data_IF_909665320853
#
_entry.id   IF_909665320853
#
_cell.length_a   1.000
_cell.length_b   1.000
_cell.length_c   1.000
_cell.angle_alpha   90.00
_cell.angle_beta   90.00
_cell.angle_gamma   90.00
#
_symmetry.space_group_name_H-M   'P 1'
#
loop_
_entity.id
_entity.type
_entity.pdbx_description
1 polymer ?
#
# COMPACT_ATOMS: atom_id res chain seq x y z
N UNK A 1 22.68 17.35 2.83
CA UNK A 1 21.29 16.81 2.71
C UNK A 1 21.40 18.19 1.68
N UNK A 2 19.83 18.35 0.64
CA UNK A 2 19.58 19.29 -0.28
C UNK A 2 18.45 19.95 0.48
N UNK A 3 18.75 20.66 0.80
CA UNK A 3 17.06 21.34 1.82
C UNK A 3 16.28 21.76 0.34
N UNK A 4 16.95 22.35 -0.26
CA UNK A 4 16.19 22.30 -1.66
C UNK A 4 15.47 21.69 -2.32
N UNK A 5 15.89 20.11 -2.47
CA UNK A 5 14.86 19.10 -2.69
C UNK A 5 13.97 18.64 -2.02
N UNK A 6 14.25 18.69 -0.78
CA UNK A 6 13.33 18.15 0.62
C UNK A 6 12.25 19.10 0.41
N UNK A 7 12.58 20.56 0.25
CA UNK A 7 11.28 21.19 0.70
C UNK A 7 10.89 20.99 -0.59
N UNK A 8 10.72 21.12 -1.69
CA UNK A 8 10.01 20.61 -3.34
C UNK A 8 9.94 18.75 -2.66
N UNK A 9 9.97 18.14 -2.29
CA UNK A 9 9.59 17.18 -2.34
C UNK A 9 8.16 17.10 -1.41
N UNK A 10 8.75 17.90 -0.64
CA UNK A 10 7.68 17.73 0.61
C UNK A 10 6.65 18.60 0.09
N UNK A 11 6.91 19.70 -0.85
CA UNK A 11 5.88 20.45 -1.22
C UNK A 11 4.70 19.88 -2.01
N UNK A 12 5.34 18.92 -3.13
CA UNK A 12 5.07 18.20 -4.13
C UNK A 12 4.10 17.17 -3.60
N UNK A 13 4.65 16.14 -1.97
CA UNK A 13 3.70 15.08 -1.63
C UNK A 13 2.40 15.72 -0.97
N UNK A 14 2.82 16.85 0.12
CA UNK A 14 1.86 16.89 0.38
C UNK A 14 0.96 17.92 0.30
N UNK A 15 0.99 18.74 -1.39
CA UNK A 15 0.17 19.79 -2.01
C UNK A 15 -0.81 18.68 -3.03
N UNK A 16 -0.26 17.07 -3.29
CA UNK A 16 -0.68 16.58 -4.08
C UNK A 16 -1.88 16.02 -3.25
N UNK A 17 -1.21 15.01 -1.88
CA UNK A 17 -1.95 14.51 -0.69
C UNK A 17 -3.51 15.56 -0.54
N UNK A 18 -3.06 17.13 0.28
CA UNK A 18 -4.03 18.08 0.33
C UNK A 18 -5.33 18.12 -0.62
N UNK A 19 -4.72 18.07 -1.66
CA UNK A 19 -5.85 18.36 -2.89
C UNK A 19 -6.77 17.54 -3.01
N UNK A 20 -6.26 16.27 -2.61
CA UNK A 20 -7.10 14.86 -2.36
C UNK A 20 -7.91 14.89 -0.97
N UNK A 21 -7.54 15.42 -0.03
CA UNK A 21 -8.30 16.02 0.77
C UNK A 21 -7.82 14.61 2.01
N UNK A 22 -6.52 14.72 1.74
CA UNK A 22 -5.53 14.04 2.92
C UNK A 22 -4.81 14.83 4.10
N UNK A 23 -4.66 14.13 4.71
CA UNK A 23 -4.35 14.96 6.16
C UNK A 23 -3.07 14.34 6.56
N UNK A 24 -1.78 13.72 6.52
CA UNK A 24 -0.89 13.31 6.71
C UNK A 24 -0.69 13.20 8.31
N UNK A 25 -0.96 14.19 8.71
CA UNK A 25 -0.80 14.31 10.39
C UNK A 25 -2.61 13.59 11.43
N UNK A 26 -3.40 13.60 10.58
CA UNK A 26 -4.53 12.60 11.16
C UNK A 26 -4.04 11.63 11.95
N UNK A 27 -4.24 10.97 12.61
CA UNK A 27 -3.78 9.95 13.88
C UNK A 27 -4.88 9.12 13.51
N UNK A 28 -5.73 9.10 12.78
CA UNK A 28 -6.96 7.85 11.75
C UNK A 28 -6.32 7.76 10.29
N UNK A 29 -6.54 6.87 9.90
CA UNK A 29 -6.72 6.35 8.13
C UNK A 29 -8.06 6.68 7.51
N UNK A 30 -9.21 7.42 8.59
CA UNK A 30 -10.18 8.62 8.06
C UNK A 30 -9.78 9.34 7.31
N UNK A 31 -8.33 10.07 7.85
CA UNK A 31 -8.01 11.87 7.43
C UNK A 31 -7.09 11.47 6.26
N UNK A 32 -6.63 10.00 6.25
CA UNK A 32 -4.92 9.91 5.12
C UNK A 32 -5.91 9.09 4.30
N UNK A 33 -5.06 9.53 2.71
CA UNK A 33 -5.13 9.32 1.76
C UNK A 33 -4.53 9.09 0.78
N UNK A 34 -2.46 10.08 0.73
CA UNK A 34 -1.97 9.83 -0.05
C UNK A 34 -0.84 9.60 0.57
N UNK A 35 -0.21 10.69 1.85
CA UNK A 35 0.87 10.66 2.02
C UNK A 35 0.24 9.63 3.15
N UNK A 36 1.15 8.67 3.56
CA UNK A 36 0.78 8.02 4.70
C UNK A 36 1.64 7.75 6.10
N UNK A 37 2.46 8.50 5.79
CA UNK A 37 3.67 9.11 6.65
C UNK A 37 4.28 10.24 6.98
N UNK A 38 4.62 10.74 7.95
CA UNK A 38 5.68 11.87 7.91
C UNK A 38 6.61 11.63 8.94
N UNK A 39 7.56 11.09 9.29
CA UNK A 39 8.57 10.49 10.15
C UNK A 39 9.77 11.69 10.36
N UNK A 40 10.30 12.45 9.51
CA UNK A 40 11.44 13.12 9.39
C UNK A 40 11.96 14.03 10.39
N UNK A 41 10.51 14.05 11.23
CA UNK A 41 10.86 15.51 12.10
C UNK A 41 11.01 16.71 11.30
N UNK A 42 11.40 16.90 9.98
CA UNK A 42 10.96 18.13 9.50
C UNK A 42 9.77 18.60 9.71
N UNK A 43 10.52 20.11 9.18
CA UNK A 43 9.05 20.97 8.99
C UNK A 43 7.99 20.75 8.13
N UNK A 44 6.92 21.07 8.25
CA UNK A 44 5.70 20.65 7.50
C UNK A 44 6.02 21.97 6.01
N UNK A 45 5.71 21.59 5.00
CA UNK A 45 5.84 22.54 3.74
C UNK A 45 4.17 23.47 4.15
N UNK A 46 4.63 24.89 3.46
CA UNK A 46 3.42 25.67 3.27
C UNK A 46 2.02 24.83 2.53
N UNK A 47 2.41 23.62 2.04
CA UNK A 47 1.42 23.13 0.87
C UNK A 47 0.31 22.00 1.87
N UNK A 48 1.04 21.84 3.33
CA UNK A 48 0.30 21.54 4.64
C UNK A 48 -0.29 22.37 5.77
N UNK A 49 0.70 23.67 5.57
CA UNK A 49 0.49 24.73 6.41
C UNK A 49 -0.54 25.92 6.25
N UNK A 50 -0.42 26.34 5.46
CA UNK A 50 -1.24 27.77 4.55
C UNK A 50 -2.90 27.34 5.04
N UNK A 51 -3.11 28.57 5.44
CA UNK A 51 -4.63 28.45 6.08
C UNK A 51 -5.94 27.69 4.99
N UNK A 52 -5.48 27.82 3.65
CA UNK A 52 -6.29 27.35 2.42
C UNK A 52 -6.41 26.03 2.09
N UNK A 53 -5.30 25.05 2.64
CA UNK A 53 -4.77 24.00 2.78
C UNK A 53 -5.54 22.80 4.08
N UNK A 54 -6.11 23.80 4.69
CA UNK A 54 -6.63 23.55 6.35
C UNK A 54 -7.97 22.87 5.66
N UNK A 55 -8.64 23.80 5.01
CA UNK A 55 -10.04 24.15 4.66
C UNK A 55 -10.23 23.05 3.58
N UNK A 56 -9.24 22.77 2.78
CA UNK A 56 -9.28 21.66 1.66
C UNK A 56 -9.48 20.21 2.10
N UNK A 57 -8.25 20.29 3.26
CA UNK A 57 -8.22 19.09 4.12
C UNK A 57 -9.62 18.36 4.63
N UNK A 58 -10.30 20.15 5.58
CA UNK A 58 -11.25 19.47 6.14
C UNK A 58 -12.81 18.99 5.41
N UNK A 59 -12.75 19.90 3.80
CA UNK A 59 -13.88 19.25 3.09
C UNK A 59 -13.55 18.32 2.24
N UNK A 60 -12.41 17.49 2.56
CA UNK A 60 -12.06 16.29 1.89
C UNK A 60 -12.25 16.24 0.03
N UNK A 61 -11.22 17.45 -0.25
CA UNK A 61 -10.62 17.60 -1.27
C UNK A 61 -11.32 17.18 -2.46
N UNK A 62 -10.95 17.00 -3.69
CA UNK A 62 -11.19 16.56 -4.86
C UNK A 62 -12.18 15.23 -4.66
N UNK A 63 -11.92 14.51 -3.47
CA UNK A 63 -12.48 12.72 -3.22
C UNK A 63 -13.64 13.40 -2.95
N UNK A 64 -14.30 14.08 -2.39
CA UNK A 64 -15.48 14.88 -1.98
C UNK A 64 -16.41 14.65 -2.76
N UNK A 65 -17.68 13.70 -2.19
CA UNK A 65 -18.61 13.77 -3.19
C UNK A 65 -18.98 15.20 -3.69
N UNK A 66 -18.98 15.91 -3.10
CA UNK A 66 -19.05 17.52 -3.96
C UNK A 66 -17.66 18.50 -3.19
N UNK A 67 -17.20 18.57 -4.02
CA UNK A 67 -15.84 19.37 -4.07
C UNK A 67 -16.19 20.52 -3.27
N UNK A 68 -15.82 21.35 -2.20
CA UNK A 68 -15.28 22.64 -2.46
C UNK A 68 -14.71 23.90 -3.45
N UNK A 69 -15.39 23.90 -4.18
CA UNK A 69 -14.30 24.60 -5.34
C UNK A 69 -13.89 25.84 -5.26
N UNK A 70 -14.62 26.22 -4.08
CA UNK A 70 -13.71 28.11 -3.69
C UNK A 70 -12.66 27.72 -2.69
N UNK A 71 -12.89 26.74 -2.12
CA UNK A 71 -11.65 26.23 -0.96
C UNK A 71 -10.65 25.46 -1.70
N UNK A 72 -10.59 25.01 -3.10
CA UNK A 72 -9.40 24.62 -3.54
C UNK A 72 -9.17 25.44 -4.65
N UNK A 73 -10.06 26.28 -5.30
CA UNK A 73 -9.53 27.26 -6.03
C UNK A 73 -8.79 28.40 -5.25
N UNK A 74 -8.68 28.57 -4.30
CA UNK A 74 -8.01 29.74 -3.26
C UNK A 74 -7.04 28.74 -2.56
N UNK A 75 -6.52 27.55 -2.48
CA UNK A 75 -5.43 26.90 -2.38
C UNK A 75 -4.61 26.64 -3.38
N UNK A 76 -5.09 26.38 -4.87
CA UNK A 76 -4.39 26.07 -5.94
C UNK A 76 -4.04 27.47 -6.20
N UNK A 77 -4.18 28.28 -5.59
CA UNK A 77 -3.69 29.96 -6.36
C UNK A 77 -2.76 30.14 -4.91
N UNK A 78 -2.89 29.56 -4.27
CA UNK A 78 -1.98 30.00 -2.94
C UNK A 78 -0.47 29.20 -2.60
N UNK A 79 -1.13 28.07 -3.82
CA UNK A 79 -0.01 26.54 -3.82
C UNK A 79 0.60 26.04 -5.12
N UNK A 80 1.66 26.40 -5.42
CA UNK A 80 2.04 25.66 -6.93
C UNK A 80 2.36 24.43 -6.65
N UNK A 81 2.06 23.57 -6.92
CA UNK A 81 2.00 22.40 -6.86
C UNK A 81 2.76 21.52 -8.05
N UNK A 82 2.51 22.32 -9.37
CA UNK A 82 2.80 21.56 -10.53
C UNK A 82 4.27 22.03 -10.96
N UNK A 83 4.48 23.48 -10.03
CA UNK A 83 6.00 23.36 -10.14
C UNK A 83 6.64 22.80 -8.87
N UNK A 84 5.97 22.77 -8.11
CA UNK A 84 7.01 21.51 -7.11
C UNK A 84 7.25 20.22 -7.64
N UNK A 85 6.29 19.46 -8.63
CA UNK A 85 6.27 18.31 -9.07
C UNK A 85 7.58 18.86 -10.19
N UNK A 86 7.59 19.47 -10.85
CA UNK A 86 8.45 19.80 -11.75
C UNK A 86 9.81 20.10 -11.17
N UNK A 87 10.28 20.94 -10.32
CA UNK A 87 11.44 20.72 -9.10
C UNK A 87 11.49 19.40 -9.00
N UNK A 88 10.84 18.63 -8.15
CA UNK A 88 11.14 17.29 -8.37
C UNK A 88 12.05 16.44 -9.33
N UNK A 89 11.62 16.81 -10.60
CA UNK A 89 11.80 16.20 -11.62
C UNK A 89 13.08 16.71 -11.85
N UNK A 90 13.72 17.85 -11.97
CA UNK A 90 14.54 18.47 -12.21
C UNK A 90 15.59 18.13 -11.18
N UNK A 91 15.24 17.90 -9.52
CA UNK A 91 16.53 17.46 -8.97
C UNK A 91 16.73 15.92 -9.09
N UNK A 92 15.60 15.37 -9.40
CA UNK A 92 15.78 13.77 -9.67
C UNK A 92 16.96 13.37 -10.62
N UNK A 93 16.75 14.48 -11.84
CA UNK A 93 17.78 14.26 -13.20
C UNK A 93 19.21 14.28 -12.13
N UNK A 94 19.56 15.25 -11.58
CA UNK A 94 20.75 15.16 -10.87
C UNK A 94 21.58 14.13 -9.70
N UNK A 95 20.57 12.93 -9.12
CA UNK A 95 20.64 11.99 -8.68
C UNK A 95 21.25 11.16 -9.75
N UNK A 96 21.88 10.51 -9.03
CA UNK A 96 22.75 8.78 -9.69
C UNK A 96 21.91 8.05 -9.20
N UNK A 97 22.24 6.86 -10.41
CA UNK A 97 21.61 5.46 -10.07
C UNK A 97 19.93 5.06 -9.83
N UNK A 98 19.66 4.32 -8.85
CA UNK A 98 18.08 3.92 -8.32
C UNK A 98 17.49 5.28 -7.72
N UNK A 99 18.20 5.89 -7.29
CA UNK A 99 17.72 7.09 -6.60
C UNK A 99 17.13 8.44 -7.40
N UNK A 100 17.59 8.48 -8.38
CA UNK A 100 17.21 9.28 -9.71
C UNK A 100 15.60 8.66 -10.25
N UNK A 101 15.76 7.21 -10.52
CA UNK A 101 15.05 6.76 -11.31
C UNK A 101 13.53 6.35 -10.22
N UNK A 102 13.87 6.20 -8.72
CA UNK A 102 12.44 6.31 -7.70
C UNK A 102 12.32 7.35 -7.76
N UNK A 103 12.86 8.60 -7.98
CA UNK A 103 12.32 10.11 -7.28
C UNK A 103 11.73 10.44 -8.43
N UNK A 104 12.27 10.09 -10.20
CA UNK A 104 11.66 10.62 -11.20
C UNK A 104 9.98 9.53 -11.03
N UNK A 105 10.41 8.59 -11.20
CA UNK A 105 8.56 7.47 -10.97
C UNK A 105 7.82 8.22 -10.02
N UNK A 106 8.35 8.44 -8.46
CA UNK A 106 7.17 9.61 -7.98
C UNK A 106 6.57 10.96 -8.38
N UNK A 107 7.31 11.21 -8.60
CA UNK A 107 6.87 12.71 -9.80
C UNK A 107 6.06 12.60 -11.06
N UNK A 108 6.49 11.56 -11.16
CA UNK A 108 5.29 11.08 -12.68
C UNK A 108 3.91 10.47 -11.74
N UNK A 109 4.32 9.86 -11.17
CA UNK A 109 2.77 9.38 -10.03
C UNK A 109 2.36 10.87 -9.96
N UNK A 110 3.09 11.53 -9.23
CA UNK A 110 2.22 12.93 -8.63
C UNK A 110 1.95 13.97 -9.65
N UNK A 111 2.12 13.96 -10.99
CA UNK A 111 1.67 14.45 -12.05
C UNK A 111 0.11 14.24 -12.79
N UNK A 112 0.27 12.56 -12.37
CA UNK A 112 -0.69 12.03 -12.95
C UNK A 112 -1.84 12.14 -11.97
N UNK A 113 -1.47 12.14 -10.59
CA UNK A 113 -2.72 12.41 -9.95
C UNK A 113 -3.03 13.78 -9.55
N UNK A 114 -2.19 14.83 -9.93
CA UNK A 114 -2.47 16.21 -10.34
C UNK A 114 -3.59 16.25 -11.77
N UNK A 115 -3.32 15.51 -12.25
CA UNK A 115 -4.43 15.87 -13.24
C UNK A 115 -5.44 15.18 -13.89
N UNK A 116 -5.71 13.99 -12.59
CA UNK A 116 -6.86 13.52 -11.80
C UNK A 116 -7.45 14.35 -11.60
N UNK A 117 -7.09 15.04 -10.32
CA UNK A 117 -8.10 16.35 -10.14
C UNK A 117 -8.17 17.25 -10.71
N UNK A 118 -7.45 17.62 -11.74
CA UNK A 118 -8.05 18.80 -12.69
C UNK A 118 -9.06 17.96 -13.46
N UNK A 119 -8.77 16.78 -14.09
CA UNK A 119 -9.99 16.04 -14.99
C UNK A 119 -11.38 16.44 -14.00
N UNK A 120 -11.39 16.22 -12.52
CA UNK A 120 -12.48 15.81 -11.43
C UNK A 120 -13.00 17.23 -11.51
N UNK A 121 -12.46 18.48 -11.65
CA UNK A 121 -12.62 19.50 -11.33
C UNK A 121 -12.73 20.60 -12.80
N UNK A 122 -12.95 19.56 -13.73
CA UNK A 122 -13.71 20.29 -15.72
C UNK A 122 -12.60 21.12 -15.48
N UNK A 123 -11.22 21.43 -15.35
CA UNK A 123 -10.08 22.01 -15.81
C UNK A 123 -8.92 21.50 -16.75
N UNK A 124 -9.02 20.01 -16.43
CA UNK A 124 -7.92 19.31 -17.14
C UNK A 124 -8.37 18.69 -18.43
N UNK A 125 -7.84 17.69 -19.20
CA UNK A 125 -8.40 16.79 -20.43
C UNK A 125 -8.70 15.90 -19.54
N UNK A 126 -9.42 14.53 -19.76
CA UNK A 126 -8.99 13.05 -19.50
C UNK A 126 -8.32 12.38 -19.47
N UNK A 127 -7.50 11.87 -18.61
CA UNK A 127 -6.86 11.06 -18.37
C UNK A 127 -7.09 9.97 -18.47
N UNK A 128 -6.48 9.28 -19.46
CA UNK A 128 -6.47 7.94 -20.20
C UNK A 128 -6.02 7.09 -18.97
N UNK A 129 -7.04 6.16 -19.00
CA UNK A 129 -6.99 4.17 -18.26
C UNK A 129 -4.90 3.98 -18.06
N UNK A 130 -4.69 3.83 -19.30
CA UNK A 130 -3.88 3.01 -18.81
C UNK A 130 -2.19 4.26 -18.70
N UNK A 131 -2.42 5.02 -18.69
CA UNK A 131 -1.80 6.24 -18.13
C UNK A 131 -1.45 6.18 -16.71
N UNK A 132 -2.94 5.78 -15.55
CA UNK A 132 -3.03 5.50 -14.27
C UNK A 132 -1.93 4.58 -14.32
N UNK A 133 -2.27 3.30 -14.86
CA UNK A 133 -2.10 2.01 -14.63
C UNK A 133 -0.47 1.70 -14.87
N UNK A 134 0.12 2.73 -15.90
CA UNK A 134 1.52 3.03 -16.14
C UNK A 134 2.27 3.41 -15.27
N UNK A 135 1.74 4.68 -14.84
CA UNK A 135 2.04 5.29 -13.80
C UNK A 135 2.51 4.94 -12.30
N UNK A 136 1.39 4.09 -11.95
CA UNK A 136 1.33 3.38 -10.50
C UNK A 136 2.26 1.88 -10.20
N UNK A 137 2.18 1.07 -11.73
CA UNK A 137 2.84 -0.36 -12.03
C UNK A 137 3.95 -0.47 -12.62
N UNK A 138 4.14 0.81 -13.75
CA UNK A 138 5.44 0.47 -14.54
C UNK A 138 4.72 0.06 -15.56
N UNK A 139 3.20 -0.89 -16.10
CA UNK A 139 2.95 -1.79 -17.12
C UNK A 139 1.75 -1.33 -17.63
N UNK A 140 1.18 -1.48 -18.57
CA UNK A 140 -0.19 -1.53 -18.93
C UNK A 140 -0.96 -1.77 -18.47
N UNK A 141 -1.94 -1.89 -18.42
CA UNK A 141 -3.76 -2.35 -17.87
C UNK A 141 -3.88 -4.03 -18.87
N UNK A 142 -4.17 -4.89 -17.91
CA UNK A 142 -4.22 -6.02 -18.24
C UNK A 142 -5.30 -7.01 -17.47
N UNK A 143 -6.58 -7.66 -17.96
CA UNK A 143 -7.23 -8.25 -16.84
C UNK A 143 -6.66 -9.40 -16.42
N UNK A 144 -7.24 -10.17 -15.37
CA UNK A 144 -6.61 -10.56 -13.91
C UNK A 144 -7.56 -12.20 -14.93
N UNK A 145 -6.40 -13.49 -14.43
CA UNK A 145 -6.75 -14.81 -14.33
C UNK A 145 -6.98 -15.69 -13.24
N UNK A 146 -8.62 -15.78 -12.88
CA UNK A 146 -8.61 -16.23 -11.61
C UNK A 146 -7.99 -17.41 -11.63
N UNK A 147 -8.34 -18.26 -12.53
CA UNK A 147 -8.26 -19.72 -12.85
C UNK A 147 -7.69 -20.72 -12.17
N UNK A 148 -6.18 -20.61 -12.03
CA UNK A 148 -5.36 -21.17 -11.74
C UNK A 148 -5.98 -20.94 -9.64
N UNK A 149 -5.80 -20.20 -9.44
CA UNK A 149 -5.95 -20.13 -7.96
C UNK A 149 -7.68 -20.57 -7.45
N UNK A 150 -8.86 -20.49 -8.33
CA UNK A 150 -10.14 -21.04 -7.89
C UNK A 150 -9.99 -22.87 -8.27
N UNK A 151 -9.53 -23.10 -8.78
CA UNK A 151 -9.14 -24.71 -9.44
C UNK A 151 -8.03 -24.93 -7.81
N UNK A 152 -6.95 -24.32 -7.43
CA UNK A 152 -6.79 -24.98 -5.99
C UNK A 152 -7.21 -24.46 -4.85
N UNK A 153 -8.05 -23.63 -4.88
CA UNK A 153 -9.03 -23.32 -3.72
C UNK A 153 -10.14 -24.69 -3.68
N UNK A 154 -10.82 -24.61 -4.83
CA UNK A 154 -11.76 -26.38 -5.43
C UNK A 154 -11.16 -27.44 -4.93
N UNK A 155 -9.48 -27.39 -5.37
CA UNK A 155 -9.00 -29.15 -5.03
C UNK A 155 -8.88 -29.26 -3.18
N UNK A 156 -8.53 -27.92 -2.93
CA UNK A 156 -8.32 -28.26 -1.38
C UNK A 156 -9.29 -28.61 -0.87
N UNK A 157 -10.71 -27.68 -0.98
CA UNK A 157 -12.06 -27.73 -0.30
C UNK A 157 -12.73 -29.08 -0.72
N UNK A 158 -12.67 -29.54 -1.68
CA UNK A 158 -13.18 -31.08 -2.17
C UNK A 158 -14.47 -30.25 -3.15
N UNK A 159 -14.75 -28.68 -3.58
CA UNK A 159 -16.25 -28.67 -3.76
C UNK A 159 -15.48 -27.05 -4.42
N UNK A 160 -16.68 -26.81 -5.34
CA UNK A 160 -16.45 -25.20 -6.04
C UNK A 160 -17.31 -23.89 -5.62
N UNK A 161 -16.98 -23.37 -5.72
CA UNK A 161 -18.33 -21.99 -6.06
C UNK A 161 -18.38 -21.43 -4.68
N UNK A 162 -18.67 -20.14 -5.09
CA UNK A 162 -19.56 -18.91 -3.99
C UNK A 162 -19.77 -19.33 -2.64
N UNK A 163 -20.95 -20.30 -2.76
CA UNK A 163 -21.39 -20.78 -1.14
C UNK A 163 -20.76 -21.76 -0.59
N UNK A 164 -19.92 -22.60 -1.30
CA UNK A 164 -18.78 -23.10 -0.54
C UNK A 164 -17.97 -22.47 0.18
N UNK A 165 -17.26 -21.34 -0.34
CA UNK A 165 -16.71 -20.48 0.41
C UNK A 165 -17.25 -19.94 0.90
N UNK A 166 -18.40 -19.30 1.13
CA UNK A 166 -19.46 -18.30 2.03
C UNK A 166 -19.43 -19.46 3.61
N UNK A 167 -19.50 -20.45 3.06
CA UNK A 167 -19.79 -21.87 4.23
C UNK A 167 -18.48 -21.70 5.03
N UNK A 168 -17.23 -22.12 4.34
CA UNK A 168 -15.90 -22.14 4.71
C UNK A 168 -15.77 -21.38 5.95
N UNK A 169 -16.06 -19.63 5.02
CA UNK A 169 -15.69 -18.46 5.99
C UNK A 169 -16.93 -18.58 7.23
N UNK A 170 -17.97 -19.08 7.10
CA UNK A 170 -18.86 -18.66 8.03
C UNK A 170 -18.30 -19.94 9.31
N UNK A 171 -17.64 -21.09 8.57
CA UNK A 171 -17.26 -22.48 9.73
C UNK A 171 -16.01 -21.88 10.31
N UNK A 172 -15.26 -20.73 9.88
CA UNK A 172 -13.73 -20.52 10.43
C UNK A 172 -13.72 -18.69 11.20
N UNK A 173 -14.98 -18.55 11.22
CA UNK A 173 -15.28 -17.20 11.66
C UNK A 173 -14.77 -17.26 12.94
N UNK A 174 -14.04 -15.88 13.36
CA UNK A 174 -13.38 -15.07 14.32
C UNK A 174 -13.98 -14.04 14.95
N UNK A 175 -14.98 -14.71 16.26
CA UNK A 175 -15.84 -13.72 16.77
C UNK A 175 -14.96 -12.60 17.18
N UNK A 176 -15.64 -11.36 17.04
CA UNK A 176 -15.04 -10.17 17.34
C UNK A 176 -14.76 -10.06 18.93
N UNK A 177 -15.21 -9.92 20.01
CA UNK A 177 -14.46 -10.39 21.07
C UNK A 177 -13.20 -10.81 21.49
N UNK A 178 -12.54 -11.86 20.58
CA UNK A 178 -11.67 -12.44 20.16
C UNK A 178 -10.60 -11.96 19.81
N UNK A 179 -10.83 -10.96 18.64
CA UNK A 179 -9.52 -10.00 17.53
C UNK A 179 -8.50 -10.09 18.74
N UNK A 180 -8.87 -8.71 19.91
CA UNK A 180 -7.58 -8.51 20.13
C UNK A 180 -6.82 -9.20 20.79
N UNK A 181 -7.41 -10.27 21.54
CA UNK A 181 -6.50 -11.46 22.34
C UNK A 181 -5.80 -12.09 21.28
N UNK A 182 -5.99 -12.82 20.13
CA UNK A 182 -6.09 -13.42 19.01
C UNK A 182 -4.50 -12.53 17.95
N UNK A 183 -5.11 -11.27 18.30
CA UNK A 183 -4.21 -10.18 17.10
C UNK A 183 -2.81 -10.07 18.02
N UNK A 184 -2.93 -10.16 19.45
CA UNK A 184 -1.44 -10.34 19.94
C UNK A 184 -0.70 -11.77 19.91
N UNK A 185 -1.18 -12.79 19.82
CA UNK A 185 -0.85 -14.10 19.84
C UNK A 185 -0.12 -14.32 18.12
N UNK A 186 -0.92 -13.73 17.41
CA UNK A 186 -0.63 -14.00 16.10
C UNK A 186 0.29 -12.49 15.17
N UNK A 187 0.58 -11.38 15.92
CA UNK A 187 2.12 -11.15 15.71
C UNK A 187 2.90 -11.64 16.47
N UNK A 188 2.86 -12.15 18.40
CA UNK A 188 4.19 -12.78 18.31
C UNK A 188 4.15 -14.37 17.55
N UNK A 189 3.30 -14.60 17.48
CA UNK A 189 3.52 -16.20 16.53
C UNK A 189 4.35 -15.72 14.84
N UNK A 190 3.83 -14.16 14.11
CA UNK A 190 4.62 -14.34 13.22
C UNK A 190 5.50 -13.62 13.14
N UNK A 191 6.12 -12.64 14.36
CA UNK A 191 7.26 -11.86 14.94
C UNK A 191 8.70 -12.89 14.99
N UNK A 192 8.17 -14.02 15.62
CA UNK A 192 8.83 -15.24 15.83
C UNK A 192 9.51 -15.87 14.16
N UNK A 193 8.19 -16.29 13.77
CA UNK A 193 8.92 -17.08 12.39
C UNK A 193 9.43 -15.84 11.13
N UNK A 194 9.59 -14.70 11.37
CA UNK A 194 10.08 -13.28 10.63
C UNK A 194 11.53 -13.65 11.19
N UNK A 195 11.94 -13.53 13.08
CA UNK A 195 13.32 -13.86 13.27
C UNK A 195 13.59 -15.00 12.89
N UNK A 196 12.99 -16.12 12.30
CA UNK A 196 13.54 -17.34 11.77
C UNK A 196 14.21 -17.44 10.54
N UNK A 197 13.11 -16.49 9.05
CA UNK A 197 12.78 -17.04 8.42
C UNK A 197 13.24 -15.94 7.20
N UNK A 198 13.03 -14.16 7.86
CA UNK A 198 13.51 -13.26 7.38
C UNK A 198 14.85 -12.33 7.92
N UNK A 199 15.05 -12.04 9.05
CA UNK A 199 16.23 -11.58 10.10
C UNK A 199 17.52 -11.87 9.24
N UNK A 200 17.92 -13.28 9.35
CA UNK A 200 18.82 -14.14 9.00
C UNK A 200 19.09 -13.23 7.25
N UNK A 201 18.74 -12.99 6.70
CA UNK A 201 18.80 -12.37 5.40
C UNK A 201 19.51 -10.86 5.88
N UNK A 202 18.82 -10.26 6.50
CA UNK A 202 19.11 -8.51 7.26
C UNK A 202 20.53 -8.46 7.68
N UNK A 203 20.77 -7.08 7.31
CA UNK A 203 21.97 -6.48 8.02
C UNK A 203 21.79 -6.58 9.45
N UNK A 204 22.30 -6.75 10.29
CA UNK A 204 22.44 -6.89 11.79
C UNK A 204 22.31 -5.59 12.24
N UNK A 205 22.38 -4.32 11.68
CA UNK A 205 21.80 -2.91 12.37
C UNK A 205 20.42 -3.05 12.20
N UNK A 206 19.41 -4.24 11.77
CA UNK A 206 18.13 -3.77 11.19
C UNK A 206 17.99 -5.05 12.40
N UNK A 207 18.33 -6.06 13.03
CA UNK A 207 17.65 -7.05 14.40
C UNK A 207 17.19 -6.16 15.45
N UNK A 208 17.63 -4.94 16.12
CA UNK A 208 17.26 -4.57 17.06
C UNK A 208 15.99 -3.34 16.79
N UNK A 209 15.69 -3.23 15.35
CA UNK A 209 14.11 -2.56 15.15
C UNK A 209 13.25 -3.50 15.38
N UNK A 210 12.37 -2.44 16.12
CA UNK A 210 10.89 -3.48 16.50
C UNK A 210 10.02 -3.55 15.62
N UNK A 211 9.96 -4.90 14.80
CA UNK A 211 8.86 -5.32 13.52
C UNK A 211 7.55 -4.84 13.68
N UNK A 212 7.13 -5.02 15.01
CA UNK A 212 6.09 -5.36 15.18
C UNK A 212 5.35 -4.06 16.35
N UNK A 213 5.59 -2.49 16.44
CA UNK A 213 5.50 -1.96 17.71
C UNK A 213 4.18 -1.11 16.92
N UNK A 214 3.30 -1.56 17.01
CA UNK A 214 1.65 -1.82 16.57
C UNK A 214 0.90 -1.86 17.76
N UNK A 215 0.04 -0.75 18.01
CA UNK A 215 -1.15 -1.42 18.63
C UNK A 215 -2.76 -0.62 18.04
N UNK A 216 -3.42 -2.05 18.07
CA UNK A 216 -4.94 -2.29 17.89
C UNK A 216 -5.73 -1.36 18.33
N UNK A 217 -6.49 -0.61 17.84
CA UNK A 217 -7.25 0.57 17.83
C UNK A 217 -8.62 -0.19 17.49
N UNK A 218 -10.06 -0.64 17.80
CA UNK A 218 -10.93 -1.17 17.28
C UNK A 218 -11.90 0.58 17.02
N UNK A 219 -12.62 1.00 15.86
CA UNK A 219 -12.99 1.58 15.48
C UNK A 219 -14.63 1.05 14.59
N UNK A 220 -15.63 2.03 15.50
CA UNK A 220 -17.27 1.28 14.86
C UNK A 220 -17.61 1.95 13.92
N UNK A 221 -18.62 1.71 12.80
CA UNK A 221 -19.14 2.21 11.70
C UNK A 221 -17.94 3.09 10.46
N UNK A 222 -16.49 2.40 10.72
CA UNK A 222 -15.99 3.21 9.18
C UNK A 222 -16.37 2.60 7.97
N UNK A 223 -16.12 3.33 7.30
CA UNK A 223 -16.40 2.63 5.47
C UNK A 223 -14.92 2.45 5.38
N UNK A 224 -14.33 1.11 5.85
CA UNK A 224 -13.25 0.93 5.42
C UNK A 224 -12.98 -0.59 6.88
N UNK A 225 -12.52 -1.74 6.08
CA UNK A 225 -12.71 -3.03 7.07
C UNK A 225 -11.01 -2.68 7.98
N UNK A 226 -10.57 -2.50 7.48
CA UNK A 226 -9.11 -1.64 8.86
C UNK A 226 -8.44 -0.61 8.28
N UNK A 227 -7.07 -0.22 9.00
CA UNK A 227 -6.11 0.52 8.24
C UNK A 227 -4.90 0.33 9.22
N UNK A 228 -3.52 0.53 8.86
CA UNK A 228 -2.71 0.27 9.37
C UNK A 228 -1.77 2.16 9.62
N UNK A 229 -1.69 2.29 9.97
CA UNK A 229 -1.35 3.93 10.21
C UNK A 229 0.13 3.83 10.41
N UNK A 230 1.44 4.49 9.91
CA UNK A 230 2.71 4.38 10.56
C UNK A 230 2.61 5.85 10.53
N UNK A 231 2.64 6.11 11.93
CA UNK A 231 2.63 7.54 12.27
C UNK A 231 4.65 7.65 12.47
N UNK A 232 5.37 6.77 13.27
CA UNK A 232 6.97 7.03 13.57
C UNK A 232 7.73 8.35 14.14
N UNK A 233 6.60 9.15 14.78
CA UNK A 233 6.89 10.87 15.19
C UNK A 233 7.56 10.16 17.06
N UNK A 234 7.42 9.59 17.70
CA UNK A 234 8.11 9.01 18.83
C UNK A 234 9.36 8.75 18.66
N UNK A 235 10.10 9.52 19.99
CA UNK A 235 11.34 9.25 19.89
C UNK A 235 12.12 8.74 21.24
N UNK A 236 13.23 8.30 21.29
CA UNK A 236 13.51 8.62 22.90
C UNK A 236 14.70 9.36 22.91
N UNK A 237 15.12 8.95 24.45
CA UNK A 237 15.76 10.08 25.12
C UNK A 237 17.58 10.41 24.15
N UNK A 238 17.87 9.54 23.11
CA UNK A 238 18.68 9.36 22.32
C UNK A 238 18.28 10.08 21.33
N UNK A 239 16.93 10.50 20.63
CA UNK A 239 16.60 11.10 19.49
C UNK A 239 16.48 9.47 18.04
N UNK A 240 16.76 8.38 18.60
CA UNK A 240 16.39 7.36 17.91
C UNK A 240 15.01 6.90 17.80
N UNK A 241 14.63 6.37 16.85
CA UNK A 241 12.78 6.63 16.66
C UNK A 241 12.26 5.24 17.23
N UNK A 242 10.88 5.46 17.89
CA UNK A 242 10.33 4.33 18.74
C UNK A 242 9.31 3.64 17.82
N UNK A 243 9.13 3.98 16.34
CA UNK A 243 8.74 3.33 14.86
C UNK A 243 7.18 3.03 15.37
N UNK A 244 6.68 3.85 16.44
CA UNK A 244 5.11 3.73 16.18
C UNK A 244 4.46 3.41 15.34
N UNK A 245 3.30 2.75 15.17
CA UNK A 245 2.16 2.43 14.27
C UNK A 245 0.71 2.12 14.97
N UNK A 246 0.04 2.51 14.39
CA UNK A 246 -1.03 1.84 15.11
C UNK A 246 -2.08 1.01 13.55
N UNK A 247 -2.80 0.25 14.24
CA UNK A 247 -4.09 -0.66 13.43
C UNK A 247 -5.57 -0.11 13.61
N UNK A 248 -6.51 0.44 12.66
CA UNK A 248 -7.49 0.38 13.16
C UNK A 248 -8.49 -0.28 12.30
N UNK A 249 -9.28 -0.99 13.24
CA UNK A 249 -9.88 -2.34 13.13
C UNK A 249 -11.31 -2.55 13.20
N UNK A 250 -12.58 -2.39 11.86
CA UNK A 250 -13.81 -2.15 12.01
C UNK A 250 -14.11 -3.48 12.67
N UNK A 251 -14.73 -2.63 13.82
CA UNK A 251 -15.27 -3.74 14.52
C UNK A 251 -16.56 -4.98 14.32
N UNK A 252 -17.10 -4.14 13.21
CA UNK A 252 -18.31 -4.98 12.36
C UNK A 252 -17.56 -6.12 10.79
N UNK A 253 -16.31 -6.17 11.37
CA UNK A 253 -15.58 -6.74 9.80
C UNK A 253 -15.92 -8.43 10.83
N UNK A 254 -16.44 -9.24 9.02
CA UNK A 254 -16.82 -10.85 9.42
C UNK A 254 -15.30 -11.21 8.76
N UNK A 255 -14.36 -12.18 9.46
CA UNK A 255 -13.22 -12.48 8.98
C UNK A 255 -12.75 -14.01 9.34
N UNK A 256 -12.74 -14.70 8.62
CA UNK A 256 -12.03 -16.34 8.93
C UNK A 256 -10.79 -15.89 9.78
N UNK A 257 -10.24 -17.53 9.97
CA UNK A 257 -8.97 -17.24 11.26
C UNK A 257 -7.96 -17.04 10.21
N UNK A 258 -7.68 -17.98 9.22
CA UNK A 258 -6.99 -17.79 7.79
C UNK A 258 -6.58 -16.31 6.85
N UNK A 259 -8.10 -16.05 6.65
CA UNK A 259 -7.43 -14.26 6.29
C UNK A 259 -7.26 -13.30 7.66
N UNK A 260 -7.90 -13.63 8.98
CA UNK A 260 -6.56 -12.53 9.77
C UNK A 260 -5.46 -13.07 10.11
N UNK A 261 -5.10 -14.25 10.15
CA UNK A 261 -3.59 -14.33 9.84
C UNK A 261 -2.84 -13.92 8.63
N UNK A 262 -3.50 -13.72 7.12
CA UNK A 262 -2.88 -13.20 6.28
C UNK A 262 -3.13 -11.66 6.62
N UNK A 263 -4.12 -11.17 7.13
CA UNK A 263 -3.81 -9.62 7.22
C UNK A 263 -3.05 -8.97 8.37
N UNK A 264 -2.84 -9.81 9.61
CA UNK A 264 -1.56 -9.28 10.57
C UNK A 264 -0.44 -9.99 9.95
N UNK A 265 0.44 -10.78 8.79
CA UNK A 265 1.44 -10.73 8.09
C UNK A 265 0.99 -9.62 7.18
N UNK A 266 0.36 -9.50 6.57
CA UNK A 266 0.49 -8.44 5.78
C UNK A 266 0.67 -6.89 6.36
N UNK A 267 -0.40 -6.54 7.40
CA UNK A 267 -0.42 -5.24 8.02
C UNK A 267 0.75 -5.02 8.73
N UNK A 268 1.55 -6.03 9.85
CA UNK A 268 2.34 -5.93 10.86
C UNK A 268 3.33 -6.82 10.01
N UNK A 269 3.70 -7.55 10.42
CA UNK A 269 5.21 -8.40 10.72
C UNK A 269 4.59 -9.92 10.05
N UNK A 270 5.77 -10.08 8.63
CA UNK A 270 7.24 -9.32 7.81
C UNK A 270 6.23 -7.73 7.16
N UNK A 271 5.22 -7.35 7.05
CA UNK A 271 4.22 -6.76 5.94
C UNK A 271 4.91 -5.25 6.02
N UNK A 272 3.89 -4.10 6.33
CA UNK A 272 3.86 -3.10 6.14
C UNK A 272 4.62 -2.29 7.65
N UNK A 273 4.18 -2.89 8.86
CA UNK A 273 4.47 -2.02 9.98
C UNK A 273 6.18 -2.40 9.74
N UNK A 274 7.20 -3.28 9.81
CA UNK A 274 7.97 -3.87 9.46
C UNK A 274 8.74 -3.21 8.28
N UNK A 275 8.13 -3.11 7.00
CA UNK A 275 9.07 -2.28 6.06
C UNK A 275 8.90 -0.86 6.24
N UNK A 276 7.89 -0.11 6.67
CA UNK A 276 7.89 1.17 7.08
C UNK A 276 9.01 1.48 8.73
N UNK A 277 9.02 0.43 9.88
CA UNK A 277 10.06 0.64 10.68
C UNK A 277 11.54 0.30 10.16
N UNK A 278 11.97 -0.41 9.18
CA UNK A 278 13.00 -0.68 8.37
C UNK A 278 13.37 1.07 7.63
N UNK A 279 12.48 1.59 6.91
CA UNK A 279 12.64 2.34 5.71
C UNK A 279 13.09 3.95 7.15
N UNK A 280 12.35 3.78 7.89
CA UNK A 280 12.72 4.69 9.16
C UNK A 280 13.82 4.56 9.34
N UNK A 281 14.57 3.61 9.95
CA UNK A 281 15.72 2.89 11.05
C UNK A 281 16.96 3.61 9.91
N UNK A 282 16.88 2.86 8.39
CA UNK A 282 17.62 3.41 7.07
C UNK A 282 17.87 5.24 6.73
N UNK A 283 16.63 5.73 7.31
CA UNK A 283 16.23 7.37 7.38
C UNK A 283 17.21 7.85 8.26
N UNK A 284 17.39 7.70 9.64
CA UNK A 284 17.65 7.97 10.72
C UNK A 284 19.48 7.88 10.70
N UNK A 285 19.68 6.78 10.30
CA UNK A 285 21.30 6.42 10.26
C UNK A 285 22.03 7.41 9.05
N UNK A 286 20.45 7.77 7.77
CA UNK A 286 21.17 8.39 6.75
C UNK A 286 21.64 7.63 5.63
N UNK A 287 21.15 6.58 5.88
CA UNK A 287 21.36 5.53 4.77
C UNK A 287 20.67 5.43 3.52
N UNK A 288 19.40 6.27 3.95
CA UNK A 288 18.25 6.60 2.79
C UNK A 288 17.66 7.85 2.84
N UNK A 289 17.41 8.63 1.61
CA UNK A 289 17.11 10.04 1.65
C UNK A 289 15.91 10.53 2.17
N UNK A 290 15.33 11.56 2.41
CA UNK A 290 14.10 12.49 2.92
C UNK A 290 13.34 11.42 2.05
N UNK A 291 13.06 10.63 0.63
CA UNK A 291 11.85 10.52 0.57
C UNK A 291 11.46 9.15 1.22
N UNK A 292 12.31 8.64 1.81
CA UNK A 292 11.80 7.27 2.74
C UNK A 292 11.03 7.73 3.68
N UNK A 293 10.68 8.99 4.19
CA UNK A 293 9.79 9.40 5.69
C UNK A 293 8.95 9.69 5.07
N UNK A 294 8.39 9.66 3.93
CA UNK A 294 7.12 10.22 3.24
C UNK A 294 6.46 8.80 2.63
N UNK A 295 6.28 7.60 3.04
CA UNK A 295 4.97 6.93 2.44
C UNK A 295 4.28 6.78 1.90
N UNK A 296 4.08 6.38 0.34
CA UNK A 296 3.02 7.09 -0.53
C UNK A 296 1.97 5.72 -0.77
N UNK A 297 0.29 6.13 -0.79
CA UNK A 297 -0.56 5.41 -1.66
C UNK A 297 -0.12 5.83 -3.17
N UNK A 298 -1.30 4.96 -4.12
CA UNK A 298 -0.87 5.10 -5.41
C UNK A 298 0.59 5.57 -6.37
N UNK A 299 1.34 4.95 -6.00
CA UNK A 299 2.88 5.32 -6.53
C UNK A 299 3.38 3.72 -6.70
N UNK A 300 4.75 3.88 -7.49
CA UNK A 300 5.18 2.42 -7.88
C UNK A 300 5.88 1.90 -6.78
N UNK A 301 6.31 2.99 -5.90
CA UNK A 301 6.97 2.66 -4.25
C UNK A 301 5.25 1.63 -3.62
N UNK A 302 4.43 2.21 -3.32
CA UNK A 302 2.94 1.47 -3.00
C UNK A 302 2.75 0.13 -3.83
N UNK A 303 2.83 0.01 -5.30
CA UNK A 303 2.71 -1.28 -5.75
C UNK A 303 3.97 -2.55 -5.15
N UNK A 304 4.94 -1.70 -4.67
CA UNK A 304 6.42 -2.86 -4.29
C UNK A 304 6.22 -3.16 -2.77
N UNK A 305 5.41 -2.10 -1.81
CA UNK A 305 5.07 -2.33 -0.22
C UNK A 305 3.73 -3.23 -0.81
N UNK A 306 3.19 -2.83 -1.39
CA UNK A 306 1.66 -4.28 -1.31
C UNK A 306 2.27 -5.39 -1.45
N UNK A 307 3.12 -5.36 -2.49
CA UNK A 307 3.87 -6.65 -3.03
C UNK A 307 4.58 -7.39 -1.51
N UNK A 308 5.09 -6.87 -1.10
CA UNK A 308 5.80 -7.28 0.64
C UNK A 308 5.03 -7.21 1.13
N UNK A 309 3.93 -6.80 1.56
CA UNK A 309 2.56 -7.08 2.58
C UNK A 309 1.74 -8.42 2.11
N UNK A 310 1.77 -8.34 0.63
CA UNK A 310 1.02 -9.34 0.51
C UNK A 310 1.58 -11.05 0.38
N UNK A 311 2.95 -10.87 0.02
CA UNK A 311 4.01 -12.17 0.29
C UNK A 311 4.21 -12.18 1.58
N UNK A 312 3.89 -11.38 2.59
CA UNK A 312 4.91 -11.32 3.94
C UNK A 312 4.48 -12.97 4.90
N UNK A 313 3.09 -13.81 4.58
CA UNK A 313 3.06 -14.91 5.08
C UNK A 313 3.69 -16.07 4.37
N UNK A 314 4.26 -16.13 3.66
CA UNK A 314 5.19 -16.60 2.68
C UNK A 314 6.30 -16.35 3.08
N UNK A 315 6.62 -15.29 3.35
CA UNK A 315 8.37 -14.62 4.15
C UNK A 315 8.54 -15.43 5.15
N UNK A 316 7.40 -15.06 6.23
CA UNK A 316 7.29 -15.27 7.75
C UNK A 316 7.64 -17.57 7.70
N UNK A 317 6.90 -17.84 6.85
CA UNK A 317 7.17 -19.09 6.81
C UNK A 317 8.61 -19.59 5.96
N UNK A 318 9.32 -18.84 5.38
CA UNK A 318 10.41 -19.12 4.81
C UNK A 318 10.04 -19.48 3.60
N UNK A 319 8.86 -19.66 2.79
CA UNK A 319 8.24 -20.70 1.41
C UNK A 319 8.13 -19.78 0.27
N UNK A 320 8.44 -19.28 -1.06
CA UNK A 320 7.84 -19.30 -1.73
C UNK A 320 6.63 -19.32 -2.68
N UNK A 321 5.91 -20.60 -2.50
CA UNK A 321 4.71 -21.05 -2.86
C UNK A 321 3.55 -21.05 -1.61
N UNK A 322 2.12 -21.46 -1.93
CA UNK A 322 1.02 -21.37 -1.22
C UNK A 322 1.14 -23.17 -0.79
N UNK A 323 1.48 -23.76 -1.79
CA UNK A 323 1.69 -25.44 -1.56
C UNK A 323 2.23 -25.80 -0.09
N UNK A 324 3.04 -25.08 0.17
CA UNK A 324 4.44 -25.34 0.98
C UNK A 324 4.01 -24.52 2.43
N UNK A 325 2.64 -23.94 2.80
CA UNK A 325 2.78 -23.69 3.67
C UNK A 325 1.97 -24.90 5.02
N UNK A 326 2.12 -24.59 6.11
CA UNK A 326 2.03 -25.56 6.94
C UNK A 326 0.75 -26.82 6.93
N UNK A 327 -0.68 -25.82 6.51
CA UNK A 327 -1.89 -26.47 6.54
C UNK A 327 -2.62 -25.87 5.40
N UNK A 328 -3.73 -26.85 5.50
CA UNK A 328 -4.58 -26.26 3.98
C UNK A 328 -5.46 -25.16 4.39
N UNK A 329 -6.09 -24.86 5.53
CA UNK A 329 -6.70 -23.46 5.72
C UNK A 329 -5.73 -22.59 5.39
N UNK A 330 -4.62 -22.38 6.26
CA UNK A 330 -4.10 -21.10 5.65
C UNK A 330 -3.76 -20.93 4.23
N UNK A 331 -3.88 -22.34 3.28
CA UNK A 331 -3.60 -22.31 1.87
C UNK A 331 -4.51 -21.77 1.29
N UNK A 332 -5.74 -22.22 1.76
CA UNK A 332 -7.06 -21.38 1.23
C UNK A 332 -7.14 -19.80 1.64
N UNK A 333 -6.71 -19.58 2.84
CA UNK A 333 -7.00 -18.11 3.20
C UNK A 333 -6.25 -17.57 2.48
N UNK A 334 -4.92 -17.64 2.30
CA UNK A 334 -3.90 -16.92 1.16
C UNK A 334 -4.45 -16.84 -0.19
N UNK A 335 -4.77 -17.90 -0.63
CA UNK A 335 -5.19 -17.74 -2.42
C UNK A 335 -6.48 -16.97 -2.42
N UNK A 336 -7.41 -17.07 -0.97
CA UNK A 336 -8.54 -16.00 -1.22
C UNK A 336 -8.30 -14.69 -1.14
N UNK A 337 -7.16 -14.55 -0.22
CA UNK A 337 -6.02 -12.85 -0.48
C UNK A 337 -5.52 -12.72 -1.52
N UNK A 338 -4.89 -13.56 -2.51
CA UNK A 338 -4.32 -13.28 -3.71
C UNK A 338 -5.47 -13.20 -4.79
N UNK A 339 -6.74 -13.91 -4.75
CA UNK A 339 -7.50 -13.62 -5.93
C UNK A 339 -8.43 -12.05 -5.19
N UNK A 340 -8.14 -11.71 -4.23
CA UNK A 340 -8.94 -10.57 -3.72
C UNK A 340 -7.60 -9.27 -4.34
N UNK A 341 -6.83 -9.61 -4.52
CA UNK A 341 -5.76 -8.76 -5.11
C UNK A 341 -6.45 -8.63 -6.77
N UNK A 342 -6.35 -9.60 -7.31
CA UNK A 342 -6.83 -10.07 -8.44
C UNK A 342 -8.11 -9.37 -8.97
N UNK A 343 -8.96 -9.93 -7.63
CA UNK A 343 -10.25 -9.29 -7.71
C UNK A 343 -10.18 -7.50 -7.90
N UNK A 344 -9.38 -6.39 -7.52
CA UNK A 344 -8.98 -5.34 -7.30
C UNK A 344 -8.55 -4.71 -8.61
N UNK A 345 -7.65 -6.04 -8.99
CA UNK A 345 -6.97 -5.32 -10.62
C UNK A 345 -8.30 -5.29 -11.88
N UNK A 346 -8.86 -6.32 -11.55
CA UNK A 346 -10.32 -6.46 -12.10
C UNK A 346 -10.92 -5.54 -12.67
N UNK A 347 -11.54 -5.61 -10.99
CA UNK A 347 -12.37 -3.98 -10.82
C UNK A 347 -11.83 -2.66 -11.62
N UNK A 348 -10.63 -2.62 -11.37
CA UNK A 348 -10.37 -1.45 -12.01
C UNK A 348 -10.28 -1.74 -13.93
N UNK A 349 -10.11 -2.48 -14.07
CA UNK A 349 -9.90 -3.05 -15.71
C UNK A 349 -11.59 -3.21 -16.57
N UNK A 350 -12.36 -3.64 -15.39
CA UNK A 350 -13.48 -3.90 -15.92
C UNK A 350 -14.68 -2.64 -16.20
N UNK A 351 -14.09 -1.44 -14.91
CA UNK A 351 -14.86 -0.29 -14.97
C UNK A 351 -13.72 0.93 -15.36
N UNK A 352 -12.83 0.74 -16.09
CA UNK A 352 -12.59 2.01 -16.95
C UNK A 352 -11.95 1.83 -17.80
N UNK A 353 -11.38 0.38 -18.26
CA UNK A 353 -10.76 0.13 -19.97
C UNK A 353 -12.29 -0.67 -20.45
N UNK A 354 -13.32 -1.21 -20.00
CA UNK A 354 -14.35 -1.68 -20.26
C UNK A 354 -15.65 -1.11 -20.19
N UNK A 355 -15.63 -0.56 -19.81
CA UNK A 355 -17.17 0.73 -19.55
C UNK A 355 -18.36 0.26 -18.48
N UNK A 356 -18.01 -1.31 -17.88
CA UNK A 356 -18.54 -1.95 -17.52
C UNK A 356 -19.66 -1.25 -15.95
N UNK A 357 -21.11 -2.08 -16.33
CA UNK A 357 -21.74 -1.41 -15.25
C UNK A 357 -21.62 -2.06 -13.93
N UNK A 358 -21.92 -1.18 -12.64
CA UNK A 358 -21.75 -2.04 -11.16
C UNK A 358 -22.34 -3.21 -10.76
N UNK A 359 -23.56 -3.71 -11.44
CA UNK A 359 -23.96 -4.65 -11.47
C UNK A 359 -23.19 -5.90 -11.86
N UNK A 360 -22.64 -6.18 -13.17
CA UNK A 360 -21.91 -6.49 -14.02
C UNK A 360 -20.59 -6.81 -13.31
N UNK A 361 -20.13 -5.58 -13.19
CA UNK A 361 -18.76 -5.72 -12.31
C UNK A 361 -18.57 -6.75 -10.85
N UNK A 362 -19.64 -6.33 -9.75
CA UNK A 362 -19.33 -7.10 -8.37
C UNK A 362 -20.10 -8.51 -9.09
N UNK A 363 -20.75 -8.79 -10.06
CA UNK A 363 -21.05 -10.35 -10.19
C UNK A 363 -19.89 -10.98 -10.68
N UNK A 364 -19.03 -10.54 -11.43
CA UNK A 364 -18.05 -10.92 -11.78
C UNK A 364 -16.87 -11.16 -10.76
N UNK A 365 -16.87 -9.97 -9.99
CA UNK A 365 -15.76 -10.20 -9.05
C UNK A 365 -16.27 -11.29 -7.70
N UNK A 366 -17.44 -11.22 -7.90
CA UNK A 366 -18.13 -12.58 -6.73
C UNK A 366 -18.05 -14.19 -7.39
N UNK A 367 -18.16 -13.98 -8.40
CA UNK A 367 -18.66 -15.26 -9.18
C UNK A 367 -17.01 -15.94 -9.43
N UNK A 368 -16.06 -15.08 -9.84
CA UNK A 368 -14.91 -15.65 -10.98
C UNK A 368 -14.04 -15.32 -9.97
N UNK A 369 -14.00 -14.19 -8.75
CA UNK A 369 -12.44 -14.15 -7.47
C UNK A 369 -13.26 -14.20 -6.49
N UNK A 370 -14.27 -15.21 -5.66
CA UNK A 370 -14.89 -15.52 -5.03
C UNK A 370 -14.16 -14.41 -3.47
N UNK A 371 -14.63 -13.34 -3.89
CA UNK A 371 -14.06 -12.24 -2.72
C UNK A 371 -15.66 -12.82 -1.97
N UNK A 372 -15.90 -11.91 -0.85
CA UNK A 372 -17.70 -11.90 0.19
C UNK A 372 -17.92 -11.05 -0.76
N UNK A 373 -19.71 -10.78 -0.77
CA UNK A 373 -20.47 -9.68 -1.20
C UNK A 373 -19.50 -8.52 -0.73
N UNK A 374 -19.77 -8.35 0.18
CA UNK A 374 -19.00 -6.92 1.02
C UNK A 374 -17.78 -6.61 0.10
N UNK A 375 -17.19 -7.06 -0.31
CA UNK A 375 -16.32 -6.58 -0.90
C UNK A 375 -16.16 -6.89 -2.76
N UNK A 376 -16.76 -7.42 -2.84
CA UNK A 376 -17.43 -7.31 -4.41
C UNK A 376 -18.42 -5.83 -4.44
N UNK A 377 -19.08 -5.12 -3.64
CA UNK A 377 -19.65 -4.19 -3.58
C UNK A 377 -19.01 -2.93 -3.56
N UNK A 378 -17.98 -2.91 -2.32
CA UNK A 378 -16.82 -2.16 -2.45
C UNK A 378 -16.07 -1.92 -3.71
N UNK A 379 -15.68 -2.73 -3.80
CA UNK A 379 -14.51 -2.96 -5.41
C UNK A 379 -15.33 -2.31 -5.99
N UNK A 380 -16.74 -2.99 -6.83
CA UNK A 380 -17.45 -2.29 -8.15
C UNK A 380 -17.95 -0.95 -7.91
N UNK A 381 -18.03 -0.37 -6.64
CA UNK A 381 -18.63 0.79 -6.37
C UNK A 381 -17.65 1.43 -6.01
N UNK A 382 -17.83 2.53 -4.35
CA UNK A 382 -16.66 2.91 -3.96
C UNK A 382 -14.97 2.98 -4.79
N UNK A 383 -14.94 2.03 -4.32
CA UNK A 383 -13.37 2.01 -4.69
C UNK A 383 -12.96 1.66 -6.32
N UNK A 384 -13.36 0.79 -6.75
CA UNK A 384 -13.31 0.68 -8.27
C UNK A 384 -13.70 1.78 -8.96
N UNK A 385 -14.59 3.02 -8.26
CA UNK A 385 -15.32 4.27 -9.57
C UNK A 385 -14.38 4.95 -8.72
N UNK A 386 -14.00 5.19 -8.24
CA UNK A 386 -13.09 6.15 -7.55
C UNK A 386 -12.29 6.76 -8.29
N UNK A 387 -12.15 7.93 -8.87
CA UNK A 387 -11.12 8.40 -10.20
C UNK A 387 -9.75 8.07 -9.86
N UNK A 388 -9.26 8.29 -8.61
CA UNK A 388 -7.63 7.95 -8.42
C UNK A 388 -7.42 6.34 -7.74
N UNK A 389 -8.02 6.09 -7.05
CA UNK A 389 -7.79 4.43 -6.23
C UNK A 389 -8.26 3.62 -7.16
N UNK A 390 -9.13 3.45 -8.08
CA UNK A 390 -9.87 2.86 -9.23
C UNK A 390 -8.93 2.66 -10.28
N UNK A 391 -8.37 3.97 -10.76
CA UNK A 391 -7.05 3.80 -11.75
C UNK A 391 -6.20 3.35 -11.40
N UNK A 392 -5.44 3.89 -10.82
CA UNK A 392 -3.99 3.88 -9.91
C UNK A 392 -3.50 2.59 -9.13
N UNK A 393 -4.29 2.68 -7.44
CA UNK A 393 -4.17 1.48 -6.49
C UNK A 393 -4.69 0.26 -7.08
N UNK A 394 -6.19 0.22 -7.58
CA UNK A 394 -6.27 -0.88 -6.91
C UNK A 394 -5.48 -2.37 -8.00
N UNK A 395 -5.25 -1.62 -9.33
CA UNK A 395 -3.68 -2.60 -9.78
C UNK A 395 -2.53 -2.16 -9.38
N UNK A 396 -2.05 -1.39 -8.36
CA UNK A 396 -1.07 -1.64 -7.71
C UNK A 396 -0.58 -2.54 -7.04
N UNK A 397 -2.00 -3.40 -5.69
CA UNK A 397 -2.03 -4.62 -5.35
C UNK A 397 -1.32 -5.38 -6.02
N UNK A 398 -2.21 -6.01 -7.30
CA UNK A 398 -1.22 -7.77 -8.25
C UNK A 398 -0.35 -7.27 -8.78
N UNK A 399 -0.01 -5.56 -9.30
CA UNK A 399 1.46 -5.71 -9.68
C UNK A 399 2.36 -5.80 -9.08
N UNK A 400 2.24 -5.30 -7.89
CA UNK A 400 3.81 -5.79 -6.32
C UNK A 400 3.36 -6.91 -5.84
N UNK A 401 2.14 -7.67 -5.89
CA UNK A 401 2.52 -9.34 -5.42
C UNK A 401 2.68 -10.20 -6.49
N UNK A 402 2.59 -9.87 -7.62
CA UNK A 402 2.68 -11.02 -8.82
C UNK A 402 4.85 -10.28 -8.84
N UNK A 403 5.21 -9.29 -8.61
CA UNK A 403 6.49 -8.93 -9.01
C UNK A 403 7.53 -9.73 -7.75
N UNK A 404 7.18 -9.54 -6.49
CA UNK A 404 7.65 -9.56 -5.57
C UNK A 404 7.69 -11.46 -5.62
N UNK A 405 6.57 -11.93 -5.65
CA UNK A 405 6.39 -13.65 -5.82
C UNK A 405 7.50 -14.01 -6.84
N UNK A 406 7.68 -13.10 -8.16
CA UNK A 406 8.23 -14.07 -9.17
C UNK A 406 10.14 -13.42 -8.84
N UNK A 407 10.51 -12.70 -8.05
CA UNK A 407 11.81 -12.25 -7.56
C UNK A 407 11.75 -13.76 -6.54
N UNK A 408 10.87 -13.59 -5.88
CA UNK A 408 11.87 -14.60 -4.69
C UNK A 408 11.29 -16.70 -4.87
N UNK A 409 10.91 -16.47 -6.19
CA UNK A 409 10.92 -17.90 -6.96
C UNK A 409 12.00 -17.94 -7.32
N UNK A 410 12.48 -16.88 -8.49
CA UNK A 410 13.79 -16.77 -9.00
C UNK A 410 15.45 -16.79 -8.53
N UNK A 411 15.33 -16.02 -7.16
CA UNK A 411 16.50 -15.53 -6.60
C UNK A 411 16.16 -16.11 -5.27
N UNK A 412 17.55 -16.24 -4.77
CA UNK A 412 17.57 -16.51 -3.39
C UNK A 412 17.27 -15.46 -2.52
N UNK A 413 16.95 -15.64 -1.10
CA UNK A 413 15.83 -15.27 -0.02
C UNK A 413 17.31 -13.83 0.36
N UNK A 414 19.03 -14.53 0.41
CA UNK A 414 20.20 -13.51 0.39
C UNK A 414 20.07 -12.37 -0.18
N UNK A 415 19.23 -12.94 -1.76
CA UNK A 415 20.03 -11.54 -2.43
C UNK A 415 18.57 -10.58 -2.56
N UNK A 416 17.38 -11.20 -2.56
CA UNK A 416 15.91 -10.67 -2.66
C UNK A 416 15.28 -9.81 -1.76
N UNK A 417 15.27 -10.21 -0.56
CA UNK A 417 14.74 -9.81 0.71
C UNK A 417 15.81 -8.40 1.65
N UNK A 418 17.08 -8.38 1.37
CA UNK A 418 17.27 -7.06 1.86
C UNK A 418 16.66 -5.53 0.29
N UNK A 419 16.75 -6.60 -0.77
CA UNK A 419 16.19 -5.36 -1.34
C UNK A 419 15.07 -4.69 -1.21
N UNK A 420 14.21 -5.36 -0.34
CA UNK A 420 12.58 -5.83 -0.20
C UNK A 420 12.80 -4.41 0.85
N UNK A 421 13.54 -4.78 1.74
CA UNK A 421 13.36 -3.50 2.67
C UNK A 421 14.30 -2.54 3.03
N UNK A 422 14.42 -2.07 1.66
CA UNK A 422 15.34 -1.05 1.58
C UNK A 422 16.96 -1.00 1.71
N UNK A 423 17.31 -1.91 1.61
CA UNK A 423 18.78 -2.57 2.38
C UNK A 423 19.88 -1.92 1.03
N UNK A 424 19.29 -2.12 0.10
CA UNK A 424 19.58 -1.64 -1.47
C UNK A 424 19.71 -0.55 -1.79
N UNK A 425 19.39 0.66 -1.18
CA UNK A 425 18.73 1.81 -1.16
C UNK A 425 17.37 1.81 -1.73
N UNK A 426 16.60 2.79 -1.90
CA UNK A 426 14.80 3.00 -2.20
C UNK A 426 14.99 2.45 -3.55
N UNK A 427 13.58 2.04 -3.31
CA UNK A 427 13.48 0.91 -4.97
C UNK A 427 12.23 0.80 -4.73
N UNK A 428 11.27 1.00 -6.03
CA UNK A 428 10.29 0.79 -6.22
C UNK A 428 10.02 -0.65 -7.74
N UNK A 429 8.99 -1.05 -7.64
CA UNK A 429 8.40 -1.85 -8.35
C UNK A 429 8.98 -2.49 -9.86
N UNK A 430 9.42 -1.14 -10.26
CA UNK A 430 10.37 -0.56 -11.87
C UNK A 430 11.56 -1.10 -11.50
N UNK A 431 12.15 -0.36 -10.28
CA UNK A 431 13.72 -0.49 -10.02
C UNK A 431 14.17 -1.54 -9.09
N UNK A 432 13.19 -2.59 -8.53
CA UNK A 432 13.70 -3.42 -7.88
C UNK A 432 14.38 -4.18 -8.26
N UNK A 433 14.25 -4.66 -9.50
CA UNK A 433 15.07 -5.72 -10.27
C UNK A 433 17.16 -5.31 -9.90
N UNK A 434 16.94 -4.13 -10.83
CA UNK A 434 18.33 -3.22 -11.08
C UNK A 434 18.89 -3.56 -9.30
N UNK A 435 18.19 -3.19 -8.56
CA UNK A 435 18.81 -3.27 -7.27
C UNK A 435 19.58 -4.62 -6.63
N UNK A 436 18.71 -5.67 -7.01
CA UNK A 436 19.12 -7.27 -6.86
C UNK A 436 20.36 -7.53 -7.47
N UNK A 437 20.07 -7.03 -8.88
CA UNK A 437 21.16 -7.29 -10.03
C UNK A 437 22.63 -6.84 -9.54
N UNK A 438 22.43 -5.70 -8.98
CA UNK A 438 23.69 -4.50 -8.83
C UNK A 438 24.76 -5.09 -7.70
N UNK A 439 23.54 -5.62 -6.59
CA UNK A 439 23.94 -6.07 -5.14
C UNK A 439 24.73 -7.36 -5.27
N UNK A 440 24.14 -8.34 -6.15
CA UNK A 440 24.81 -9.57 -6.90
C UNK A 440 26.63 -9.04 -7.17
N UNK A 441 26.61 -7.99 -7.62
CA UNK A 441 27.74 -7.87 -8.30
C UNK A 441 29.35 -7.34 -7.21
N UNK A 442 28.78 -7.07 -6.21
CA UNK A 442 29.34 -6.25 -5.00
C UNK A 442 29.83 -7.31 -3.97
#
# INVERSE_FOLDING_TARGET
MDQRYEDLLGAAILGIDTLWGGDVMCPSGTGRFIADSWFSDEPLPSAYTHPAAARVRETGGVSSRQPDNEAIEAYLAAIDIPAAIHGVKLEAAKFGGLRRDYVAGLALCFETMFDLAMEILGKGSEVPYERCVMASTGRGPEPSDPAPKRERVAELLGESGTATIDRWRHEHRIPMASIRTLGAAVIAYFDQLSAAHVTPYLPNALRSVPRANIQFLPIQDAWFSGSMNYLGRARRADGSPEYEATYEINASLEISVPEFLQLVSHEVVPGHVTTFAYLQNLYWRGEVGFEASVLTMNTRAAALFEGIANNAILMAHGVTEVDKLPDKDLQVGVLLALLQDDAKNEASYLTWREGLPRPVVAKTLRSNFLVSEERAEKLSGAWGRHPLLGRMYLPAYRAGTEKVARLRRMLPDAQTLPALYGCSGLVDVTTIDRAITSSAAS
#
